data_IF_326620888920
#
_entry.id   IF_326620888920
#
_cell.length_a   1.000
_cell.length_b   1.000
_cell.length_c   1.000
_cell.angle_alpha   90.00
_cell.angle_beta   90.00
_cell.angle_gamma   90.00
#
_symmetry.space_group_name_H-M   'P 1'
#
loop_
_entity.id
_entity.type
_entity.pdbx_description
1 polymer ?
#
# COMPACT_ATOMS: atom_id res chain seq x y z
N UNK A 1 -6.42 41.96 -4.98
CA UNK A 1 -5.50 41.60 -6.01
C UNK A 1 -4.59 41.06 -5.27
N UNK A 2 -3.74 40.41 -5.94
CA UNK A 2 -2.75 39.51 -5.45
C UNK A 2 -1.63 40.30 -5.48
N UNK A 3 -0.38 40.72 -4.85
CA UNK A 3 0.82 41.23 -4.61
C UNK A 3 1.53 40.26 -5.27
N UNK A 4 3.15 40.40 -5.98
CA UNK A 4 3.83 39.44 -6.04
C UNK A 4 4.04 38.68 -5.42
N UNK A 5 4.20 38.38 -4.46
CA UNK A 5 4.93 37.58 -3.74
C UNK A 5 3.69 36.42 -4.07
N UNK A 6 2.54 36.68 -3.37
CA UNK A 6 1.23 35.56 -3.60
C UNK A 6 1.24 35.24 -4.90
N UNK A 7 1.06 36.07 -6.00
CA UNK A 7 1.14 35.23 -7.28
C UNK A 7 2.16 34.41 -7.57
N UNK A 8 3.47 34.15 -6.92
CA UNK A 8 4.60 33.63 -7.26
C UNK A 8 4.23 32.40 -6.18
N UNK A 9 3.58 32.48 -4.78
CA UNK A 9 3.64 31.27 -3.93
C UNK A 9 2.35 30.38 -4.47
N UNK A 10 1.71 31.08 -5.47
CA UNK A 10 0.50 30.51 -5.67
C UNK A 10 0.98 29.82 -7.15
N UNK A 11 1.87 29.98 -7.48
CA UNK A 11 2.35 29.36 -8.66
C UNK A 11 3.19 28.56 -8.27
N UNK A 12 3.87 28.18 -7.23
CA UNK A 12 4.95 27.64 -6.63
C UNK A 12 4.30 26.34 -5.90
N UNK A 13 3.16 26.87 -6.11
CA UNK A 13 1.83 25.97 -4.92
C UNK A 13 1.10 24.59 -6.31
N UNK A 14 0.73 25.67 -6.96
CA UNK A 14 0.48 25.05 -8.35
C UNK A 14 1.26 24.02 -9.12
N UNK A 15 2.61 24.42 -9.22
CA UNK A 15 3.60 23.14 -9.78
C UNK A 15 3.81 22.56 -9.12
N UNK A 16 3.65 22.82 -7.92
CA UNK A 16 3.76 21.39 -6.90
C UNK A 16 3.02 20.50 -6.61
N UNK A 17 1.23 20.81 -6.75
CA UNK A 17 0.93 19.83 -7.04
C UNK A 17 0.26 19.25 -7.86
N UNK A 18 0.56 20.27 -9.19
CA UNK A 18 0.45 18.99 -10.70
C UNK A 18 2.11 18.27 -10.51
N UNK A 19 2.63 18.21 -10.06
CA UNK A 19 4.18 17.29 -9.66
C UNK A 19 3.58 16.01 -8.73
N UNK A 20 3.21 16.56 -7.84
CA UNK A 20 2.23 15.04 -6.51
C UNK A 20 1.08 15.10 -7.32
N UNK A 21 0.64 15.55 -8.11
CA UNK A 21 -1.11 14.68 -8.90
C UNK A 21 -0.20 13.68 -9.61
N UNK A 22 0.77 14.06 -10.45
CA UNK A 22 1.56 12.83 -11.78
C UNK A 22 1.47 11.39 -10.66
N UNK A 23 2.16 11.60 -9.44
CA UNK A 23 2.77 10.47 -8.86
C UNK A 23 1.50 9.76 -8.52
N UNK A 24 0.05 10.63 -8.01
CA UNK A 24 -1.27 10.23 -7.60
C UNK A 24 -1.48 9.14 -8.95
N UNK A 25 -1.72 9.64 -10.00
CA UNK A 25 -2.35 9.15 -11.48
C UNK A 25 -1.60 7.74 -11.50
N UNK A 26 -0.13 7.51 -10.96
CA UNK A 26 0.62 6.34 -11.60
C UNK A 26 0.07 5.04 -11.00
N UNK A 27 -0.89 5.56 -9.54
CA UNK A 27 -1.54 4.53 -8.53
C UNK A 27 -2.89 4.99 -8.03
N UNK A 28 -4.04 4.61 -8.76
CA UNK A 28 -5.12 5.27 -8.22
C UNK A 28 -5.69 4.45 -6.74
N UNK A 29 -5.09 4.40 -5.93
CA UNK A 29 -5.90 4.26 -4.50
C UNK A 29 -5.78 5.21 -3.75
N UNK A 30 -6.91 5.32 -2.92
CA UNK A 30 -7.17 6.37 -1.81
C UNK A 30 -6.29 7.22 -1.48
N UNK A 31 -5.05 6.44 -0.43
CA UNK A 31 -3.82 6.80 -0.33
C UNK A 31 -2.86 7.63 -0.96
N UNK A 32 -3.27 7.25 -2.50
CA UNK A 32 -2.13 8.11 -3.03
C UNK A 32 -2.98 9.32 -3.72
N UNK A 33 -4.26 9.37 -3.86
CA UNK A 33 -5.35 10.58 -4.16
C UNK A 33 -4.96 11.32 -3.11
N UNK A 34 -5.41 11.01 -1.55
CA UNK A 34 -5.34 11.82 -0.86
C UNK A 34 -3.83 12.58 -0.30
N UNK A 35 -2.68 11.95 -0.94
CA UNK A 35 -1.15 12.63 -1.05
C UNK A 35 -1.16 13.63 -2.15
N UNK A 36 -1.50 13.04 -3.04
CA UNK A 36 -2.07 14.40 -4.59
C UNK A 36 -2.64 15.27 -3.99
N UNK A 37 -3.83 15.45 -3.57
CA UNK A 37 -4.61 16.05 -3.10
C UNK A 37 -4.03 17.32 -2.29
N UNK A 38 -2.65 16.97 -1.56
CA UNK A 38 -2.10 17.83 -0.41
C UNK A 38 -2.07 19.12 -0.60
N UNK A 39 -1.56 19.53 -1.57
CA UNK A 39 -1.59 20.98 -2.26
C UNK A 39 -2.66 21.73 -2.62
N UNK A 40 -3.74 20.90 -3.33
CA UNK A 40 -4.92 21.70 -3.30
C UNK A 40 -5.79 22.08 -1.90
N UNK A 41 -5.26 21.53 -0.82
CA UNK A 41 -5.63 21.89 0.38
C UNK A 41 -4.70 23.19 1.06
N UNK A 42 -4.08 23.04 0.49
CA UNK A 42 -3.09 24.89 1.02
C UNK A 42 -3.72 25.63 -0.20
N UNK A 43 -3.54 25.38 -1.49
CA UNK A 43 -4.49 26.59 -1.90
C UNK A 43 -5.87 26.64 -1.51
N UNK A 44 -6.30 25.63 -1.43
CA UNK A 44 -8.15 25.96 -0.24
C UNK A 44 -8.05 27.06 0.64
N UNK A 45 -7.06 26.58 1.63
CA UNK A 45 -6.80 27.38 2.52
C UNK A 45 -6.27 29.07 1.92
N UNK A 46 -5.53 29.48 1.04
CA UNK A 46 -5.13 30.04 0.88
C UNK A 46 -6.28 31.20 0.37
N UNK A 47 -7.46 30.58 -0.65
CA UNK A 47 -8.20 30.73 -1.27
C UNK A 47 -9.48 31.20 0.44
N UNK A 48 -9.36 30.37 1.14
CA UNK A 48 -10.44 30.53 2.49
C UNK A 48 -9.48 32.20 3.05
N UNK A 49 -8.78 32.42 3.44
CA UNK A 49 -7.72 33.35 4.12
C UNK A 49 -8.18 34.57 3.30
N UNK A 50 -7.94 34.69 2.36
CA UNK A 50 -7.81 36.06 1.33
C UNK A 50 -9.54 35.92 1.07
N UNK A 51 -10.48 35.32 1.07
CA UNK A 51 -11.78 35.11 1.16
C UNK A 51 -12.29 36.07 2.75
N UNK A 52 -11.93 34.83 3.56
CA UNK A 52 -12.32 35.95 5.14
C UNK A 52 -11.36 37.13 5.05
N UNK A 53 -10.62 37.86 4.85
CA UNK A 53 -9.64 39.11 4.97
C UNK A 53 -11.13 39.87 4.17
N UNK A 54 -11.00 39.73 2.88
CA UNK A 54 -12.06 40.90 2.03
C UNK A 54 -13.32 40.65 2.68
N UNK A 55 -13.75 39.47 3.18
CA UNK A 55 -15.28 39.85 3.75
C UNK A 55 -15.25 40.28 5.50
N UNK A 56 -14.39 40.55 6.45
CA UNK A 56 -13.96 41.10 7.35
C UNK A 56 -13.39 42.29 7.10
N UNK A 57 -13.16 42.88 6.03
CA UNK A 57 -13.21 44.20 5.74
C UNK A 57 -14.42 44.97 5.26
N UNK A 58 -15.41 44.13 5.10
CA UNK A 58 -16.76 44.42 4.79
C UNK A 58 -17.97 44.28 5.48
N UNK A 59 -18.08 45.04 6.54
CA UNK A 59 -18.56 44.77 7.93
C UNK A 59 -19.86 44.11 7.30
N UNK A 60 -20.70 44.02 6.27
CA UNK A 60 -22.06 43.13 6.76
C UNK A 60 -22.22 42.35 6.69
N UNK A 61 -21.10 41.09 6.08
CA UNK A 61 -21.30 39.81 6.00
C UNK A 61 -20.75 38.72 7.29
N UNK A 62 -19.86 39.00 8.02
CA UNK A 62 -18.81 37.95 8.71
C UNK A 62 -19.62 37.05 9.77
N UNK A 63 -21.06 37.46 9.93
CA UNK A 63 -21.95 36.73 10.84
C UNK A 63 -22.24 34.97 10.12
N UNK A 64 -22.47 35.73 8.54
CA UNK A 64 -22.94 34.89 7.72
C UNK A 64 -21.84 33.66 7.17
N UNK A 65 -20.96 34.57 7.37
CA UNK A 65 -19.49 33.13 6.89
C UNK A 65 -18.88 32.87 8.25
N UNK A 66 -18.67 33.08 9.05
CA UNK A 66 -17.92 32.79 10.21
C UNK A 66 -19.42 31.40 10.18
N UNK A 67 -20.66 31.36 10.13
CA UNK A 67 -21.36 30.37 10.33
C UNK A 67 -20.79 29.35 9.30
N UNK A 68 -21.05 30.11 7.84
CA UNK A 68 -20.54 28.81 6.65
C UNK A 68 -19.42 28.46 7.15
N UNK A 69 -18.41 28.91 7.40
CA UNK A 69 -17.11 28.20 7.95
C UNK A 69 -17.01 27.18 9.07
N UNK A 70 -17.55 27.70 9.74
CA UNK A 70 -18.37 27.01 11.36
C UNK A 70 -18.27 25.20 10.50
N UNK A 71 -19.92 25.62 10.14
CA UNK A 71 -20.89 24.22 9.35
C UNK A 71 -20.02 23.51 8.53
N UNK A 72 -19.18 24.16 7.38
CA UNK A 72 -18.05 23.59 6.58
C UNK A 72 -17.01 22.64 7.48
N UNK A 73 -16.56 23.10 8.27
CA UNK A 73 -15.47 22.87 9.10
C UNK A 73 -16.03 21.79 9.94
N UNK A 74 -17.26 21.56 10.88
CA UNK A 74 -17.93 20.27 11.36
C UNK A 74 -18.40 19.33 10.46
N UNK A 75 -18.92 19.77 9.20
CA UNK A 75 -19.39 18.60 8.71
C UNK A 75 -18.35 18.36 8.02
N UNK A 76 -16.90 18.72 7.43
CA UNK A 76 -16.12 17.99 7.45
C UNK A 76 -14.82 17.26 8.52
N UNK A 77 -14.73 17.71 9.69
CA UNK A 77 -14.33 16.96 10.90
C UNK A 77 -15.38 15.59 11.47
N UNK A 78 -16.52 15.50 11.08
CA UNK A 78 -17.04 14.74 11.52
C UNK A 78 -17.38 13.63 9.83
N UNK A 79 -16.96 13.77 8.67
CA UNK A 79 -16.81 13.39 7.37
C UNK A 79 -15.65 12.76 7.75
N UNK A 80 -14.22 13.29 8.20
CA UNK A 80 -12.99 12.46 8.34
C UNK A 80 -13.02 11.47 9.48
N UNK A 81 -13.41 11.71 10.85
CA UNK A 81 -13.42 11.33 11.62
C UNK A 81 -14.62 9.91 11.51
N UNK A 82 -15.72 9.70 10.70
CA UNK A 82 -16.10 8.56 9.97
C UNK A 82 -15.63 7.71 9.38
N UNK A 83 -15.15 8.12 8.38
CA UNK A 83 -13.85 7.34 7.05
C UNK A 83 -12.80 7.22 7.72
N UNK A 84 -11.56 8.09 8.61
CA UNK A 84 -10.41 7.65 8.68
C UNK A 84 -10.32 7.89 10.19
N UNK A 85 -10.89 8.28 10.89
CA UNK A 85 -10.65 8.06 12.42
C UNK A 85 -9.69 8.58 13.08
N UNK A 86 -9.24 9.94 12.37
CA UNK A 86 -7.78 11.03 12.79
C UNK A 86 -7.63 11.19 14.10
N UNK A 87 -8.48 11.12 14.58
CA UNK A 87 -8.08 12.02 16.21
C UNK A 87 -8.14 10.48 17.29
N UNK A 88 -8.44 8.89 16.85
CA UNK A 88 -8.24 7.73 17.32
C UNK A 88 -6.88 7.52 16.70
N UNK A 89 -6.37 7.94 16.04
CA UNK A 89 -5.22 7.93 15.50
C UNK A 89 -4.23 8.53 15.82
N UNK A 90 -4.20 9.54 16.02
CA UNK A 90 -3.61 10.69 17.06
C UNK A 90 -3.34 10.27 18.53
N UNK A 91 -4.70 9.75 18.94
CA UNK A 91 -4.80 9.67 20.49
C UNK A 91 -3.51 8.42 20.21
N UNK A 92 -4.01 7.73 19.95
CA UNK A 92 -3.23 6.34 19.72
C UNK A 92 -1.36 6.68 19.30
N UNK A 93 -1.05 7.49 18.54
CA UNK A 93 -0.06 7.72 18.50
C UNK A 93 0.79 9.03 19.90
N UNK A 94 -0.45 9.45 20.05
CA UNK A 94 0.47 10.50 21.36
C UNK A 94 0.30 9.92 22.49
N UNK A 95 -0.51 8.90 22.91
CA UNK A 95 -0.52 7.70 24.04
C UNK A 95 1.00 6.93 23.76
N UNK A 96 0.96 6.29 22.19
CA UNK A 96 2.64 5.91 22.51
C UNK A 96 3.57 6.65 22.70
N UNK A 97 3.50 8.00 22.53
CA UNK A 97 4.75 8.97 22.34
C UNK A 97 4.97 9.17 24.42
N UNK A 98 3.77 9.47 24.50
CA UNK A 98 3.51 9.46 26.69
C UNK A 98 3.93 8.57 27.12
N UNK A 99 3.83 7.09 26.82
CA UNK A 99 4.00 6.11 27.38
C UNK A 99 5.68 5.36 26.69
N UNK A 100 6.24 6.50 26.89
CA UNK A 100 7.66 5.92 27.09
C UNK A 100 8.29 4.71 27.16
N UNK A 101 7.54 3.81 28.48
CA UNK A 101 7.77 2.49 28.89
C UNK A 101 7.22 1.42 27.86
N UNK A 102 7.64 1.85 26.30
CA UNK A 102 7.28 1.14 25.29
C UNK A 102 8.45 -0.11 25.74
N UNK A 103 8.36 -1.04 26.51
CA UNK A 103 8.54 -2.59 26.60
C UNK A 103 9.40 -2.75 25.04
N UNK A 104 10.02 -2.27 24.59
CA UNK A 104 10.95 -3.03 23.72
C UNK A 104 10.26 -4.48 22.95
N UNK A 105 9.61 -4.15 21.88
CA UNK A 105 8.78 -5.66 22.06
C UNK A 105 9.83 -6.85 21.64
N UNK A 106 9.48 -7.50 22.18
CA UNK A 106 10.03 -8.46 22.48
C UNK A 106 10.80 -9.36 21.21
N UNK A 107 11.74 -9.78 20.82
CA UNK A 107 11.62 -10.54 19.31
C UNK A 107 11.22 -11.21 18.87
N UNK A 108 10.54 -11.21 17.90
CA UNK A 108 9.09 -12.44 17.25
C UNK A 108 9.62 -13.70 17.54
N UNK A 109 9.31 -14.63 18.39
CA UNK A 109 10.00 -15.31 18.75
C UNK A 109 9.78 -17.12 17.47
N UNK A 110 8.29 -16.65 16.64
CA UNK A 110 7.64 -17.48 15.83
C UNK A 110 8.29 -17.28 14.39
N UNK A 111 8.89 -15.50 13.90
CA UNK A 111 9.36 -15.16 13.00
C UNK A 111 10.72 -14.64 12.95
N UNK A 112 11.54 -15.58 13.39
CA UNK A 112 13.04 -14.22 13.98
C UNK A 112 13.18 -13.43 12.71
N UNK A 113 13.15 -13.72 11.42
CA UNK A 113 13.41 -12.22 10.57
C UNK A 113 12.45 -11.35 10.87
N UNK A 114 11.58 -11.00 11.10
CA UNK A 114 10.66 -9.83 11.40
C UNK A 114 11.09 -8.81 12.44
N UNK A 115 12.15 -9.56 13.48
CA UNK A 115 12.86 -8.64 14.56
C UNK A 115 11.92 -8.32 15.51
N UNK A 116 11.36 -6.88 15.85
CA UNK A 116 10.73 -6.41 16.90
C UNK A 116 9.35 -6.12 16.48
N UNK A 117 8.93 -5.92 15.90
CA UNK A 117 7.61 -5.85 15.23
C UNK A 117 6.68 -6.84 15.67
N UNK A 118 5.60 -6.09 16.13
CA UNK A 118 4.37 -6.41 16.73
C UNK A 118 3.26 -7.24 15.70
N UNK A 119 3.68 -8.46 15.57
CA UNK A 119 2.80 -9.21 14.46
C UNK A 119 1.82 -9.97 15.24
N UNK A 120 0.52 -10.07 15.34
CA UNK A 120 -0.56 -10.66 15.90
C UNK A 120 0.11 -12.43 15.59
N UNK A 121 -0.05 -13.17 16.99
CA UNK A 121 0.10 -14.40 16.63
C UNK A 121 -0.27 -15.38 15.61
N UNK A 122 -1.48 -14.83 15.34
CA UNK A 122 -2.35 -16.24 14.66
C UNK A 122 -1.34 -15.85 12.91
N UNK A 123 -1.09 -14.72 12.87
CA UNK A 123 -0.66 -14.55 11.92
C UNK A 123 0.68 -14.45 11.75
N UNK A 124 1.35 -14.20 12.24
CA UNK A 124 3.09 -15.23 12.60
C UNK A 124 3.15 -16.45 12.83
N UNK A 125 2.15 -16.96 13.07
CA UNK A 125 1.99 -19.03 13.49
C UNK A 125 2.06 -19.65 11.63
N UNK A 126 0.74 -18.45 11.09
CA UNK A 126 0.49 -18.83 9.41
C UNK A 126 1.46 -19.01 8.51
N UNK A 127 2.34 -17.22 8.81
CA UNK A 127 3.44 -16.90 7.83
C UNK A 127 4.65 -18.02 8.13
N UNK A 128 4.42 -18.79 9.89
CA UNK A 128 5.62 -19.33 9.93
C UNK A 128 5.40 -21.00 9.24
N UNK A 129 4.15 -21.46 9.03
CA UNK A 129 3.54 -22.68 8.62
C UNK A 129 4.33 -22.77 7.00
N UNK A 130 3.58 -21.87 6.82
CA UNK A 130 4.18 -21.39 5.31
C UNK A 130 5.66 -21.48 5.03
N UNK A 131 6.53 -21.08 5.26
CA UNK A 131 7.39 -20.59 5.50
C UNK A 131 8.25 -21.54 6.00
N UNK A 132 8.26 -22.57 6.70
CA UNK A 132 8.41 -23.91 6.94
C UNK A 132 8.35 -25.18 6.24
N UNK A 133 6.98 -24.84 5.33
CA UNK A 133 6.73 -25.63 3.71
C UNK A 133 7.69 -25.44 3.18
N UNK A 134 7.84 -24.11 2.52
CA UNK A 134 8.95 -23.32 1.73
C UNK A 134 10.25 -23.91 1.96
N UNK A 135 10.91 -24.17 2.84
CA UNK A 135 11.84 -24.05 3.69
C UNK A 135 12.27 -25.73 3.51
N UNK A 136 11.50 -26.51 3.94
CA UNK A 136 11.76 -28.06 4.02
C UNK A 136 11.47 -28.96 2.58
N UNK A 137 11.08 -27.77 1.21
CA UNK A 137 10.52 -28.07 0.29
C UNK A 137 11.62 -27.58 -0.87
N UNK A 138 12.88 -26.83 -0.32
CA UNK A 138 13.24 -26.30 -1.48
C UNK A 138 15.02 -25.84 -1.02
N UNK A 139 15.80 -26.06 -1.55
CA UNK A 139 17.06 -25.94 -1.01
C UNK A 139 17.32 -24.31 -0.99
N UNK A 140 18.69 -23.96 0.39
CA UNK A 140 18.68 -22.46 0.20
C UNK A 140 19.16 -21.52 -0.68
N UNK A 141 19.65 -21.58 -1.72
CA UNK A 141 19.89 -21.36 -2.96
C UNK A 141 18.96 -21.35 -3.92
N UNK A 142 17.79 -22.39 -3.65
CA UNK A 142 16.69 -22.86 -4.86
C UNK A 142 16.18 -21.56 -5.00
N UNK A 143 15.50 -20.80 -6.33
CA UNK A 143 14.51 -19.84 -6.35
C UNK A 143 13.10 -20.39 -6.32
N UNK A 144 12.39 -19.08 -6.14
CA UNK A 144 11.09 -19.72 -5.92
C UNK A 144 9.96 -18.80 -6.21
N UNK A 145 8.51 -18.55 -6.94
CA UNK A 145 7.91 -17.71 -7.27
C UNK A 145 6.93 -17.33 -6.46
N UNK A 146 6.85 -16.10 -6.05
CA UNK A 146 5.46 -15.33 -5.74
C UNK A 146 4.63 -14.80 -6.38
N UNK A 147 3.55 -15.69 -6.75
CA UNK A 147 2.42 -14.79 -8.44
C UNK A 147 1.60 -14.13 -7.18
N UNK A 148 2.04 -13.62 -6.41
CA UNK A 148 0.96 -12.48 -5.40
C UNK A 148 1.93 -11.31 -5.72
N UNK A 149 0.93 -10.07 -5.39
CA UNK A 149 1.61 -8.92 -5.45
C UNK A 149 2.49 -8.52 -3.69
N UNK A 150 2.36 -9.29 -3.03
CA UNK A 150 2.84 -9.31 -1.69
C UNK A 150 4.59 -9.26 -1.49
N UNK A 151 5.09 -10.23 -2.22
CA UNK A 151 6.76 -10.49 -1.85
C UNK A 151 6.98 -10.84 -1.10
N UNK A 152 6.54 -10.99 -0.27
CA UNK A 152 6.86 -11.37 1.48
C UNK A 152 7.50 -12.35 1.44
N UNK A 153 7.29 -13.27 1.21
CA UNK A 153 7.52 -14.65 1.22
C UNK A 153 9.06 -14.75 0.49
N UNK A 154 9.67 -14.54 -0.28
CA UNK A 154 10.77 -14.03 -0.59
C UNK A 154 11.71 -13.87 0.74
N UNK A 155 11.59 -13.07 1.22
CA UNK A 155 12.05 -12.56 2.81
C UNK A 155 12.07 -13.44 3.77
N UNK A 156 10.92 -14.07 4.49
CA UNK A 156 10.60 -14.46 5.26
C UNK A 156 11.40 -16.34 5.05
N UNK A 157 11.29 -16.96 4.18
CA UNK A 157 11.77 -18.03 4.02
C UNK A 157 12.81 -17.82 3.01
N UNK A 158 13.58 -16.53 3.17
CA UNK A 158 15.00 -16.49 2.76
C UNK A 158 15.10 -17.47 1.59
N UNK A 159 14.41 -17.20 0.49
CA UNK A 159 14.85 -18.18 -0.78
C UNK A 159 14.85 -16.96 -2.01
N UNK A 160 15.65 -16.49 -2.77
CA UNK A 160 15.50 -15.64 -3.98
C UNK A 160 14.36 -15.71 -4.85
N UNK A 161 14.12 -14.52 -5.22
CA UNK A 161 13.14 -14.60 -6.46
C UNK A 161 13.71 -15.39 -7.61
N UNK A 162 12.83 -16.20 -8.40
CA UNK A 162 13.02 -16.51 -10.09
C UNK A 162 13.37 -14.90 -10.89
N UNK A 163 12.55 -14.20 -10.97
CA UNK A 163 12.43 -12.95 -11.53
C UNK A 163 13.29 -11.83 -10.55
N UNK A 164 13.10 -10.58 -12.13
CA UNK A 164 13.49 -9.14 -11.19
C UNK A 164 11.86 -8.78 -10.62
N UNK A 165 11.06 -9.30 -10.65
CA UNK A 165 9.76 -8.72 -10.04
C UNK A 165 9.41 -9.04 -8.83
N UNK A 166 9.71 -8.74 -8.09
CA UNK A 166 9.31 -9.30 -6.38
C UNK A 166 7.94 -8.83 -6.10
N UNK A 167 7.58 -8.35 -7.11
CA UNK A 167 6.02 -8.21 -7.16
C UNK A 167 5.33 -8.17 -8.04
N UNK A 168 4.59 -9.40 -8.56
CA UNK A 168 4.38 -9.53 -9.82
C UNK A 168 3.60 -8.39 -10.49
N UNK A 169 2.68 -7.64 -9.96
CA UNK A 169 2.18 -6.21 -10.33
C UNK A 169 3.06 -5.63 -11.41
N UNK A 170 4.40 -5.64 -11.09
CA UNK A 170 5.14 -4.58 -12.27
C UNK A 170 5.53 -5.65 -13.30
N UNK A 171 4.62 -6.63 -13.61
CA UNK A 171 4.88 -7.38 -14.99
C UNK A 171 3.71 -6.57 -15.36
N UNK A 172 3.12 -6.01 -15.62
CA UNK A 172 2.11 -5.50 -16.30
C UNK A 172 1.83 -5.65 -18.09
N UNK A 173 2.85 -5.95 -18.74
CA UNK A 173 3.02 -5.85 -20.18
C UNK A 173 3.11 -7.47 -20.45
N UNK A 174 2.68 -7.87 -21.13
CA UNK A 174 2.80 -9.21 -22.71
C UNK A 174 3.93 -9.63 -22.38
N UNK A 175 5.05 -8.94 -22.53
CA UNK A 175 6.19 -8.92 -23.24
C UNK A 175 7.15 -9.15 -21.40
N UNK A 176 6.79 -8.64 -20.39
CA UNK A 176 7.26 -9.11 -19.05
C UNK A 176 6.52 -10.14 -18.38
N UNK A 177 5.03 -10.11 -18.96
CA UNK A 177 5.02 -11.45 -18.30
C UNK A 177 5.55 -12.64 -19.09
N UNK A 178 5.79 -12.99 -20.27
CA UNK A 178 6.80 -13.80 -21.41
C UNK A 178 7.94 -13.65 -20.44
N UNK A 179 8.64 -12.73 -20.13
CA UNK A 179 10.12 -12.33 -19.42
C UNK A 179 9.64 -13.67 -18.01
N UNK A 180 9.02 -13.42 -17.26
CA UNK A 180 8.65 -14.17 -16.07
C UNK A 180 8.55 -15.54 -16.33
N UNK A 181 7.79 -16.01 -17.42
CA UNK A 181 7.77 -17.40 -18.29
C UNK A 181 9.04 -17.93 -18.49
N UNK A 182 9.87 -16.89 -19.08
CA UNK A 182 11.34 -17.41 -19.34
C UNK A 182 12.42 -17.35 -18.43
N UNK A 183 12.24 -17.07 -17.02
CA UNK A 183 12.34 -17.08 -15.99
C UNK A 183 12.25 -17.79 -15.04
N UNK A 184 10.83 -18.34 -15.29
CA UNK A 184 10.15 -20.23 -14.55
C UNK A 184 11.02 -21.06 -15.31
N UNK A 185 11.25 -21.19 -16.43
CA UNK A 185 11.93 -22.07 -17.40
C UNK A 185 13.33 -22.53 -17.19
N UNK A 186 13.72 -21.32 -17.54
CA UNK A 186 15.21 -21.36 -17.24
C UNK A 186 15.88 -21.60 -16.07
N UNK A 187 15.00 -21.52 -15.13
CA UNK A 187 15.42 -21.52 -13.77
C UNK A 187 15.05 -23.26 -13.20
N UNK A 188 13.69 -23.62 -13.87
CA UNK A 188 13.16 -25.04 -13.59
C UNK A 188 12.56 -25.08 -12.37
N UNK A 189 11.87 -23.74 -11.94
CA UNK A 189 11.70 -23.12 -10.58
C UNK A 189 10.30 -24.15 -10.21
N UNK A 190 10.53 -25.27 -9.38
CA UNK A 190 9.75 -26.16 -8.81
C UNK A 190 8.60 -25.45 -8.04
N UNK A 191 8.70 -24.46 -6.97
CA UNK A 191 7.91 -24.11 -5.96
C UNK A 191 7.26 -22.70 -6.42
N UNK A 192 5.52 -22.40 -6.74
CA UNK A 192 4.93 -21.49 -6.73
C UNK A 192 4.17 -20.97 -5.35
N UNK A 193 4.17 -19.58 -4.94
CA UNK A 193 2.66 -19.13 -3.80
C UNK A 193 1.72 -18.68 -4.65
N UNK A 194 0.96 -19.43 -5.12
CA UNK A 194 0.37 -18.78 -5.92
C UNK A 194 -0.90 -17.64 -5.97
N UNK A 195 -1.69 -18.09 -3.98
CA UNK A 195 -2.48 -17.57 -3.76
C UNK A 195 -2.19 -16.97 -2.40
N UNK A 196 -2.38 -16.38 -1.94
CA UNK A 196 -2.82 -16.54 0.04
C UNK A 196 -4.05 -16.26 0.61
N UNK A 197 -4.65 -15.94 -0.18
CA UNK A 197 -6.66 -15.39 0.50
C UNK A 197 -6.10 -14.14 0.81
N UNK A 198 -5.14 -13.61 0.82
CA UNK A 198 -5.50 -11.75 1.23
C UNK A 198 -5.87 -11.01 0.07
N UNK A 199 -5.67 -9.84 0.63
CA UNK A 199 -6.22 -8.47 -0.21
C UNK A 199 -5.01 -8.45 -1.64
N UNK A 200 -3.93 -8.75 -1.08
CA UNK A 200 -2.43 -8.70 -2.36
C UNK A 200 -2.69 -9.61 -3.23
N UNK A 201 -3.83 -10.44 -3.31
CA UNK A 201 -4.29 -11.71 -4.37
C UNK A 201 -4.71 -10.79 -5.38
N UNK A 202 -5.27 -9.88 -4.75
CA UNK A 202 -6.61 -8.68 -5.79
C UNK A 202 -5.70 -6.93 -5.32
N UNK A 203 -5.48 -6.63 -6.79
CA UNK A 203 -5.19 -5.16 -6.54
C UNK A 203 -6.59 -3.98 -6.97
N UNK A 204 -6.40 -3.15 -6.54
CA UNK A 204 -7.83 -2.50 -7.11
C UNK A 204 -9.57 -3.30 -7.65
N UNK A 205 -9.56 -4.38 -6.65
CA UNK A 205 -10.52 -5.76 -6.88
C UNK A 205 -10.40 -6.33 -7.83
N UNK A 206 -8.98 -5.88 -8.88
CA UNK A 206 -8.84 -7.39 -9.84
C UNK A 206 -7.69 -8.13 -8.99
N UNK A 207 -8.15 -9.55 -9.78
CA UNK A 207 -7.05 -10.82 -9.00
C UNK A 207 -6.06 -10.86 -10.02
N UNK A 208 -5.05 -11.32 -9.16
CA UNK A 208 -3.83 -11.30 -9.85
C UNK A 208 -3.63 -12.04 -11.29
N UNK A 209 -4.73 -13.47 -11.35
CA UNK A 209 -4.92 -13.96 -12.34
C UNK A 209 -5.28 -13.18 -13.82
N UNK A 210 -6.14 -12.43 -13.53
CA UNK A 210 -6.94 -11.62 -14.59
C UNK A 210 -5.73 -10.53 -14.94
N UNK A 211 -5.05 -10.18 -14.33
CA UNK A 211 -4.52 -8.57 -14.48
C UNK A 211 -3.13 -9.54 -15.18
N UNK A 212 -2.42 -10.78 -14.63
CA UNK A 212 -1.77 -11.88 -15.56
C UNK A 212 -1.86 -12.41 -16.43
N UNK A 213 -2.64 -12.26 -17.28
CA UNK A 213 -3.23 -13.87 -17.47
C UNK A 213 -2.26 -14.81 -18.23
N UNK A 214 -1.63 -14.42 -18.76
CA UNK A 214 -0.22 -14.86 -19.39
C UNK A 214 0.68 -16.02 -18.73
N UNK A 215 0.93 -15.17 -17.54
CA UNK A 215 1.63 -16.24 -16.69
C UNK A 215 0.48 -16.91 -15.78
N UNK A 216 -0.61 -16.77 -15.37
CA UNK A 216 -1.63 -17.19 -15.18
C UNK A 216 -1.99 -18.96 -15.44
N UNK A 217 -2.33 -18.82 -16.94
CA UNK A 217 -2.61 -19.83 -17.73
C UNK A 217 -1.18 -20.37 -17.87
N UNK A 218 -0.15 -20.06 -18.11
CA UNK A 218 1.06 -20.93 -18.01
C UNK A 218 1.22 -21.61 -16.37
N UNK A 219 0.95 -21.11 -15.42
CA UNK A 219 0.61 -21.86 -14.27
C UNK A 219 0.17 -23.27 -14.00
N UNK A 220 -0.99 -22.73 -14.85
CA UNK A 220 -1.99 -23.87 -14.83
C UNK A 220 -1.96 -25.10 -15.12
N UNK A 221 -1.29 -24.54 -16.39
CA UNK A 221 -0.60 -25.87 -17.50
C UNK A 221 0.44 -26.72 -16.96
N UNK A 222 1.38 -26.07 -16.21
CA UNK A 222 2.69 -26.71 -15.41
C UNK A 222 2.58 -27.26 -14.27
N UNK A 223 1.65 -26.40 -13.85
CA UNK A 223 2.07 -27.02 -11.66
C UNK A 223 0.91 -27.29 -11.28
N UNK A 224 0.93 -27.88 -10.29
CA UNK A 224 -0.15 -28.54 -9.39
C UNK A 224 -0.47 -28.26 -8.23
N UNK A 225 -1.07 -28.14 -7.57
CA UNK A 225 -1.70 -27.91 -6.03
C UNK A 225 -0.82 -28.55 -4.99
N UNK A 226 0.24 -28.49 -4.77
CA UNK A 226 1.42 -29.28 -3.66
C UNK A 226 0.30 -29.18 -1.94
N UNK A 227 -0.13 -27.94 -1.39
CA UNK A 227 -0.89 -27.88 0.06
C UNK A 227 -1.43 -26.22 -0.17
N UNK A 228 -2.50 -26.76 0.33
CA UNK A 228 -3.33 -25.50 0.65
C UNK A 228 -3.05 -25.50 2.64
N UNK A 229 -2.53 -24.19 2.77
CA UNK A 229 -2.21 -23.95 4.32
C UNK A 229 -3.17 -22.63 4.82
N UNK A 230 -4.29 -23.06 4.95
CA UNK A 230 -5.00 -21.92 5.72
C UNK A 230 -5.68 -20.52 4.62
N UNK A 231 -5.60 -21.29 3.10
CA UNK A 231 -6.28 -20.11 2.32
C UNK A 231 -4.36 -19.90 1.12
N UNK A 232 -3.14 -20.10 1.57
CA UNK A 232 -2.48 -19.89 0.80
C UNK A 232 -1.79 -21.21 0.09
N UNK A 233 -2.44 -21.06 -0.83
CA UNK A 233 -2.08 -22.00 -1.92
C UNK A 233 -0.38 -21.93 -2.82
N UNK A 234 -0.10 -23.04 -2.50
CA UNK A 234 1.56 -23.39 -2.97
C UNK A 234 1.50 -24.61 -3.96
N UNK A 235 1.97 -24.45 -5.28
CA UNK A 235 2.16 -25.63 -6.40
C UNK A 235 3.41 -25.77 -6.71
N UNK A 236 3.35 -27.36 -6.95
CA UNK A 236 4.22 -27.44 -7.26
C UNK A 236 4.33 -28.06 -8.76
N UNK A 237 5.99 -27.84 -9.42
CA UNK A 237 5.72 -28.31 -10.89
C UNK A 237 5.52 -29.55 -11.25
N UNK A 238 4.66 -30.20 -12.05
CA UNK A 238 4.31 -31.28 -12.91
C UNK A 238 5.27 -32.24 -13.55
#
# INVERSE_FOLDING_TARGET
MWDSEGCTLLFLTLLGGATFFRTALGRSDGGHLIFGSTFLWVIGILIIERGIDRIIRQKTNRVWVTLFISILSVGTSYYLQEVHHPLRALNSRVNQLMNRNVKLAEKNQILNRVGRENIQTNQAEHVARVVNYIQNHTRPNEKIFDFTSQGAYYFFANRPSVTRYHQIAYASTPNMQMEVIYSLENNKTNLIIFKTGGWFDKIDGIPSEQRHPIISQYIKEHYKLAIDISGTQILNRM
#
